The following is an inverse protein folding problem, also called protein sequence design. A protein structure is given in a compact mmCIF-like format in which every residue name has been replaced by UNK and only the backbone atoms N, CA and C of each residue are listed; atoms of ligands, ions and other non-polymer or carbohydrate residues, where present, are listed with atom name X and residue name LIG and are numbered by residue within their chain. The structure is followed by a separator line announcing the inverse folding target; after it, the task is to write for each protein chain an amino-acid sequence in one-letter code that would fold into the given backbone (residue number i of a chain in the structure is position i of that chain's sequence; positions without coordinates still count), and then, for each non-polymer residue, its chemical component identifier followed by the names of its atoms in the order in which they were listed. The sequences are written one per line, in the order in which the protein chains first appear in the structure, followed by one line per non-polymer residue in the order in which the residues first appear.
data_IF_561010785731
#
_entry.id   IF_561010785731
#
_cell.length_a   1.000
_cell.length_b   1.000
_cell.length_c   1.000
_cell.angle_alpha   90.00
_cell.angle_beta   90.00
_cell.angle_gamma   90.00
#
_symmetry.space_group_name_H-M   'P 1'
#
loop_
_entity.id
_entity.type
_entity.pdbx_description
1 polymer ?
#
# COMPACT_ATOMS: atom_id res chain seq x y z
N UNK A 1 36.27 -71.23 -7.03
CA UNK A 1 34.52 -71.34 -6.81
C UNK A 1 33.72 -70.63 -7.46
N UNK A 2 33.35 -71.93 -8.25
CA UNK A 2 31.36 -71.17 -9.30
C UNK A 2 30.45 -70.80 -8.45
N UNK A 3 30.25 -69.28 -8.84
CA UNK A 3 28.60 -69.06 -7.83
C UNK A 3 27.39 -69.37 -8.73
N UNK A 4 26.96 -70.25 -7.92
CA UNK A 4 25.68 -70.97 -9.02
C UNK A 4 24.16 -70.38 -8.07
N UNK A 5 24.15 -68.63 -8.80
CA UNK A 5 22.70 -68.32 -8.19
C UNK A 5 21.68 -68.67 -9.16
N UNK A 6 20.35 -69.23 -9.24
CA UNK A 6 19.40 -69.36 -10.09
C UNK A 6 18.66 -68.37 -10.53
N UNK A 7 18.52 -67.96 -11.97
CA UNK A 7 17.90 -67.52 -12.62
C UNK A 7 16.19 -67.92 -12.61
N UNK A 8 15.55 -67.03 -12.01
CA UNK A 8 14.04 -67.41 -12.05
C UNK A 8 13.59 -67.06 -13.81
N UNK A 9 13.43 -68.20 -14.34
CA UNK A 9 13.00 -68.33 -15.58
C UNK A 9 11.53 -67.86 -15.22
N UNK A 10 11.02 -67.10 -15.48
CA UNK A 10 9.23 -66.35 -16.18
C UNK A 10 9.05 -67.44 -17.25
N UNK A 11 8.30 -68.66 -17.30
CA UNK A 11 7.91 -69.21 -18.15
C UNK A 11 6.07 -68.32 -18.72
N UNK A 12 6.13 -67.22 -19.54
CA UNK A 12 4.91 -67.22 -19.83
C UNK A 12 4.16 -68.18 -21.26
N UNK A 13 2.82 -68.59 -21.44
CA UNK A 13 2.96 -69.54 -22.18
C UNK A 13 2.75 -68.25 -23.74
N UNK A 14 2.92 -68.95 -24.48
CA UNK A 14 2.36 -67.89 -25.76
C UNK A 14 1.13 -67.46 -25.88
N UNK A 15 -0.13 -68.36 -25.36
CA UNK A 15 -1.69 -68.38 -25.17
C UNK A 15 -1.73 -66.81 -24.39
N UNK A 16 -1.06 -66.64 -23.17
CA UNK A 16 -1.08 -65.93 -22.01
C UNK A 16 -0.50 -64.06 -22.32
N UNK A 17 0.64 -64.52 -23.75
CA UNK A 17 1.06 -63.45 -24.21
C UNK A 17 0.29 -62.63 -25.15
N UNK A 18 -0.98 -63.77 -26.09
CA UNK A 18 -1.83 -63.37 -26.68
C UNK A 18 -2.81 -62.39 -26.39
N UNK A 19 -3.66 -63.17 -24.78
CA UNK A 19 -4.05 -62.62 -24.10
C UNK A 19 -4.57 -61.21 -23.83
N UNK A 20 -2.98 -60.97 -23.23
CA UNK A 20 -2.24 -59.73 -22.63
C UNK A 20 -2.46 -58.65 -23.96
N UNK A 21 -2.34 -59.34 -24.99
CA UNK A 21 -2.35 -58.22 -26.77
C UNK A 21 -3.48 -57.88 -26.95
N UNK A 22 -4.33 -58.79 -26.78
CA UNK A 22 -5.76 -58.60 -27.13
C UNK A 22 -7.12 -57.71 -26.22
N UNK A 23 -6.47 -58.05 -24.39
CA UNK A 23 -7.07 -57.27 -23.55
C UNK A 23 -6.33 -55.95 -23.90
N UNK A 24 -5.06 -55.51 -24.29
CA UNK A 24 -4.75 -53.95 -24.44
C UNK A 24 -5.37 -53.52 -26.01
N UNK A 25 -6.08 -54.13 -26.99
CA UNK A 25 -6.64 -53.49 -28.17
C UNK A 25 -7.52 -53.47 -27.93
N UNK A 26 -8.45 -53.93 -27.03
CA UNK A 26 -9.92 -54.10 -26.87
C UNK A 26 -10.08 -52.86 -26.04
N UNK A 27 -9.29 -52.53 -25.37
CA UNK A 27 -9.15 -51.09 -24.22
C UNK A 27 -8.80 -49.98 -25.17
N UNK A 28 -7.51 -50.37 -25.62
CA UNK A 28 -7.63 -49.29 -27.17
C UNK A 28 -8.74 -49.06 -27.79
N UNK A 29 -9.52 -49.82 -28.20
CA UNK A 29 -10.66 -49.71 -28.57
C UNK A 29 -11.73 -49.06 -28.48
N UNK A 30 -12.39 -49.12 -26.61
CA UNK A 30 -12.82 -48.77 -25.44
C UNK A 30 -13.02 -47.06 -25.77
N UNK A 31 -11.17 -47.34 -25.39
CA UNK A 31 -10.83 -45.82 -24.81
C UNK A 31 -11.16 -44.69 -26.33
N UNK A 32 -10.93 -45.27 -27.43
CA UNK A 32 -11.07 -44.56 -28.78
C UNK A 32 -12.27 -44.23 -28.89
N UNK A 33 -13.13 -45.11 -28.65
CA UNK A 33 -14.94 -45.25 -28.75
C UNK A 33 -15.93 -43.81 -27.63
N UNK A 34 -15.16 -44.00 -26.63
CA UNK A 34 -15.03 -43.25 -25.32
C UNK A 34 -14.88 -41.64 -25.99
N UNK A 35 -14.04 -41.43 -26.21
CA UNK A 35 -12.82 -40.28 -26.69
C UNK A 35 -13.76 -39.80 -27.94
N UNK A 36 -14.30 -40.61 -28.81
CA UNK A 36 -14.90 -40.07 -29.95
C UNK A 36 -17.02 -39.52 -29.65
N UNK A 37 -17.14 -40.17 -28.59
CA UNK A 37 -18.36 -39.73 -28.05
C UNK A 37 -17.93 -38.63 -27.39
N UNK A 38 -17.02 -38.31 -26.55
CA UNK A 38 -16.83 -37.36 -25.63
C UNK A 38 -16.30 -35.85 -25.91
N UNK A 39 -15.73 -36.63 -27.50
CA UNK A 39 -14.92 -35.21 -28.25
C UNK A 39 -15.70 -34.46 -29.10
N UNK A 40 -16.09 -32.72 -28.20
CA UNK A 40 -16.98 -31.92 -29.13
C UNK A 40 -17.14 -32.23 -30.66
N UNK A 41 -17.90 -32.33 -31.21
CA UNK A 41 -18.44 -32.08 -32.54
C UNK A 41 -17.30 -31.23 -33.07
N UNK A 42 -16.55 -31.92 -34.47
CA UNK A 42 -15.37 -31.21 -34.98
C UNK A 42 -16.58 -29.66 -35.77
N UNK A 43 -16.20 -28.81 -35.24
CA UNK A 43 -16.73 -27.54 -36.09
C UNK A 43 -16.88 -27.67 -37.38
N UNK A 44 -18.51 -27.73 -37.58
CA UNK A 44 -18.98 -27.79 -39.83
C UNK A 44 -18.03 -26.63 -40.17
N UNK A 45 -17.08 -26.88 -40.77
CA UNK A 45 -16.75 -25.80 -41.63
C UNK A 45 -17.81 -25.44 -42.78
N UNK A 46 -18.42 -24.33 -42.78
CA UNK A 46 -19.12 -24.27 -44.03
C UNK A 46 -19.01 -24.23 -45.58
N UNK A 47 -19.24 -25.08 -46.03
CA UNK A 47 -18.71 -25.16 -47.93
C UNK A 47 -19.00 -23.41 -47.78
N UNK A 48 -18.09 -23.16 -48.37
CA UNK A 48 -17.71 -21.88 -49.27
C UNK A 48 -17.33 -20.48 -48.67
N UNK A 49 -16.02 -20.38 -48.52
CA UNK A 49 -15.70 -18.78 -49.07
C UNK A 49 -16.49 -17.45 -48.19
N UNK A 50 -16.92 -17.25 -47.54
CA UNK A 50 -17.24 -16.50 -46.97
C UNK A 50 -17.22 -16.70 -45.44
N UNK A 51 -16.02 -16.06 -45.02
CA UNK A 51 -15.58 -15.53 -43.38
C UNK A 51 -16.75 -14.82 -43.10
N UNK A 52 -17.33 -15.40 -41.98
CA UNK A 52 -17.66 -14.84 -40.96
C UNK A 52 -17.30 -14.58 -39.99
N UNK A 53 -16.81 -13.51 -39.52
CA UNK A 53 -16.33 -12.89 -38.20
C UNK A 53 -17.65 -12.88 -37.77
N UNK A 54 -17.48 -14.20 -36.91
CA UNK A 54 -18.37 -14.26 -35.36
C UNK A 54 -17.40 -12.74 -34.62
N UNK A 55 -17.97 -11.43 -34.33
CA UNK A 55 -17.38 -10.97 -33.24
C UNK A 55 -17.43 -11.60 -31.63
N UNK A 56 -17.00 -11.92 -31.60
CA UNK A 56 -16.60 -12.31 -30.00
C UNK A 56 -16.71 -11.05 -29.02
N UNK A 57 -17.71 -10.54 -29.17
CA UNK A 57 -17.95 -9.55 -28.70
C UNK A 57 -18.21 -10.44 -27.26
N UNK A 58 -16.92 -10.84 -26.37
CA UNK A 58 -17.30 -11.06 -24.87
C UNK A 58 -17.33 -9.69 -24.33
N UNK A 59 -19.06 -9.76 -24.11
CA UNK A 59 -19.70 -8.78 -22.79
C UNK A 59 -19.06 -9.24 -21.41
N UNK A 60 -17.88 -9.05 -20.68
CA UNK A 60 -17.51 -8.54 -19.85
C UNK A 60 -18.36 -7.40 -18.90
N UNK A 61 -19.54 -8.28 -18.28
CA UNK A 61 -20.49 -6.95 -17.84
C UNK A 61 -19.79 -6.77 -16.21
N UNK A 62 -18.47 -6.01 -16.34
CA UNK A 62 -17.99 -5.46 -15.08
C UNK A 62 -18.61 -4.37 -14.27
N UNK A 63 -20.26 -5.30 -13.62
CA UNK A 63 -20.97 -4.38 -12.59
C UNK A 63 -20.15 -3.53 -11.85
N UNK A 64 -19.88 -2.53 -12.10
CA UNK A 64 -18.87 -1.80 -10.67
C UNK A 64 -19.99 -1.60 -9.37
N UNK A 65 -20.72 -1.70 -9.18
CA UNK A 65 -20.91 -2.66 -7.66
C UNK A 65 -20.98 -3.53 -7.27
N UNK A 66 -20.54 -4.33 -8.10
CA UNK A 66 -20.11 -5.87 -7.19
C UNK A 66 -18.45 -6.08 -6.64
N UNK A 67 -18.19 -5.56 -7.91
CA UNK A 67 -16.58 -5.20 -7.37
C UNK A 67 -16.58 -4.33 -5.62
N UNK A 68 -17.39 -3.18 -5.66
CA UNK A 68 -17.13 -2.57 -5.25
C UNK A 68 -17.65 -3.40 -3.39
N UNK A 69 -18.89 -3.85 -3.61
CA UNK A 69 -19.33 -5.08 -2.42
C UNK A 69 -18.31 -5.94 -2.23
N UNK A 70 -17.70 -6.76 -3.28
CA UNK A 70 -16.26 -7.42 -2.84
C UNK A 70 -15.45 -6.78 -2.04
N UNK A 71 -14.97 -5.54 -2.52
CA UNK A 71 -13.98 -5.08 -1.67
C UNK A 71 -14.43 -4.72 -0.38
N UNK A 72 -15.62 -4.43 0.41
CA UNK A 72 -15.91 -3.52 1.51
C UNK A 72 -16.15 -4.93 2.46
N UNK A 73 -16.72 -6.16 1.68
CA UNK A 73 -16.80 -7.78 2.50
C UNK A 73 -15.26 -8.31 2.82
N UNK A 74 -14.29 -8.07 1.71
CA UNK A 74 -13.35 -8.61 2.37
C UNK A 74 -11.64 -7.56 3.10
N UNK A 75 -11.85 -6.20 2.72
CA UNK A 75 -11.29 -5.22 3.80
C UNK A 75 -11.93 -4.93 4.85
N UNK A 76 -12.80 -4.85 4.67
CA UNK A 76 -13.35 -4.20 6.10
C UNK A 76 -13.14 -5.26 7.79
N UNK A 77 -12.86 -6.68 7.28
CA UNK A 77 -11.93 -7.29 8.47
C UNK A 77 -10.82 -6.94 8.58
N UNK A 78 -10.36 -6.17 8.06
CA UNK A 78 -8.88 -5.59 8.58
C UNK A 78 -8.78 -4.04 9.01
N UNK A 79 -10.30 -3.42 8.92
CA UNK A 79 -10.53 -2.09 9.93
C UNK A 79 -11.29 -2.03 10.53
N UNK A 80 -10.39 -1.58 11.97
CA UNK A 80 -11.14 -1.63 13.58
C UNK A 80 -11.36 -0.33 14.05
N UNK A 81 -12.44 -0.27 15.04
CA UNK A 81 -12.95 0.79 15.85
C UNK A 81 -12.05 0.32 16.91
N UNK A 82 -10.91 1.60 16.85
CA UNK A 82 -10.48 2.16 18.28
C UNK A 82 -11.09 2.84 18.69
N UNK A 83 -11.14 2.47 20.19
CA UNK A 83 -12.09 2.67 21.58
C UNK A 83 -10.95 3.09 23.21
N UNK A 84 -11.64 3.98 23.36
CA UNK A 84 -11.09 4.65 24.67
C UNK A 84 -12.09 3.59 25.62
N UNK A 85 -11.36 2.68 26.64
CA UNK A 85 -12.49 2.42 28.34
C UNK A 85 -12.47 3.45 28.68
N UNK A 86 -13.47 3.27 29.23
CA UNK A 86 -14.37 4.49 30.13
C UNK A 86 -15.05 3.55 31.26
N UNK A 87 -15.23 4.53 32.00
CA UNK A 87 -16.41 4.01 33.89
C UNK A 87 -17.59 3.84 33.05
N UNK A 88 -18.26 4.54 32.37
CA UNK A 88 -19.05 4.45 31.58
C UNK A 88 -19.34 3.48 30.25
N UNK A 89 -18.59 2.79 29.64
CA UNK A 89 -18.21 1.71 28.29
C UNK A 89 -17.15 2.59 27.57
N UNK A 90 -17.28 1.96 26.18
CA UNK A 90 -16.34 2.48 25.45
C UNK A 90 -16.53 3.68 24.60
N UNK A 91 -16.02 4.40 24.63
CA UNK A 91 -15.67 5.62 23.80
C UNK A 91 -14.99 5.65 22.20
N UNK A 92 -15.34 5.33 21.01
CA UNK A 92 -14.98 5.60 20.15
C UNK A 92 -13.84 6.95 19.90
N UNK A 93 -12.62 6.54 19.46
CA UNK A 93 -11.52 7.83 18.68
C UNK A 93 -11.19 7.81 17.68
N UNK A 94 -11.26 7.19 16.13
CA UNK A 94 -10.66 6.70 15.26
C UNK A 94 -11.05 5.20 14.53
N UNK A 95 -9.99 5.12 13.39
CA UNK A 95 -10.71 3.71 13.12
C UNK A 95 -8.46 3.52 13.05
N UNK A 96 -8.72 1.70 13.06
CA UNK A 96 -6.97 1.22 12.98
C UNK A 96 -7.18 0.33 11.43
N UNK A 97 -5.95 0.09 10.97
CA UNK A 97 -5.70 -0.67 9.94
C UNK A 97 -4.83 -1.25 10.32
N UNK A 98 -5.15 -2.80 10.22
CA UNK A 98 -4.13 -3.90 9.99
C UNK A 98 -3.49 -4.06 9.06
N UNK A 99 -2.01 -3.85 9.55
CA UNK A 99 -0.91 -4.19 7.97
C UNK A 99 -0.07 -5.42 7.81
N UNK A 100 -0.59 -6.24 9.42
CA UNK A 100 0.45 -7.38 8.85
C UNK A 100 -0.22 -8.48 9.70
N UNK A 101 0.16 -9.54 9.26
CA UNK A 101 -0.79 -10.90 10.04
C UNK A 101 -0.52 -11.07 11.30
N UNK A 102 0.68 -10.81 11.96
CA UNK A 102 1.22 -10.82 13.20
C UNK A 102 0.46 -9.30 14.29
N UNK A 103 -0.50 -8.44 13.82
CA UNK A 103 -1.26 -8.21 14.25
C UNK A 103 -0.75 -6.63 14.18
N UNK A 104 0.09 -5.99 13.70
CA UNK A 104 0.70 -4.70 13.21
C UNK A 104 -0.86 -3.64 12.94
N UNK A 105 -1.74 -2.78 13.34
CA UNK A 105 -2.23 -1.76 13.64
C UNK A 105 -1.53 -0.73 13.25
N UNK A 106 -2.15 0.12 12.26
CA UNK A 106 -1.73 1.85 12.29
C UNK A 106 -2.75 2.82 12.41
N UNK A 107 -2.33 3.61 12.64
CA UNK A 107 -4.18 4.63 12.89
C UNK A 107 -3.46 5.86 12.74
N UNK A 108 -4.06 7.14 12.49
CA UNK A 108 -3.58 8.92 12.18
C UNK A 108 -3.58 9.12 13.98
N UNK A 109 -4.78 8.34 14.40
CA UNK A 109 -4.90 8.72 15.74
C UNK A 109 -3.24 8.01 17.12
N UNK A 110 -3.02 9.31 17.84
CA UNK A 110 -2.32 9.14 18.82
C UNK A 110 -2.78 9.62 20.05
N UNK A 111 -2.95 8.55 21.19
CA UNK A 111 -2.95 8.87 22.28
C UNK A 111 -1.72 8.19 23.70
N UNK A 112 -0.82 8.62 23.72
CA UNK A 112 0.23 8.38 24.60
C UNK A 112 -0.02 8.05 26.25
N UNK A 113 -0.73 8.64 26.64
CA UNK A 113 -1.06 8.55 27.81
C UNK A 113 -2.65 7.60 28.37
N UNK A 114 -2.90 7.57 27.14
CA UNK A 114 -4.08 6.69 26.99
C UNK A 114 -4.15 4.78 26.65
N UNK A 115 -4.90 3.86 27.65
CA UNK A 115 -5.05 2.56 26.98
C UNK A 115 -6.05 2.56 26.40
N UNK A 116 -5.59 1.90 24.89
CA UNK A 116 -6.19 1.83 23.76
C UNK A 116 -6.96 0.27 23.64
N UNK A 117 -7.93 0.27 22.88
CA UNK A 117 -8.23 -0.85 22.66
C UNK A 117 -8.97 -0.69 21.09
N UNK A 118 -9.58 -2.25 20.68
CA UNK A 118 -9.61 -2.27 19.20
C UNK A 118 -10.97 -3.00 19.28
N UNK A 119 -12.24 -2.72 18.45
CA UNK A 119 -12.83 -3.46 18.34
C UNK A 119 -13.17 -4.18 17.08
N UNK A 120 -12.93 -5.58 17.00
CA UNK A 120 -12.84 -6.60 15.91
C UNK A 120 -13.89 -6.44 14.69
N UNK A 121 -14.12 -7.07 13.71
CA UNK A 121 -14.60 -7.71 12.84
C UNK A 121 -15.99 -8.73 13.59
N UNK A 122 -15.32 -9.31 14.37
CA UNK A 122 -16.29 -10.34 14.72
C UNK A 122 -17.25 -9.35 16.24
N UNK A 123 -16.44 -8.06 16.59
CA UNK A 123 -16.98 -7.53 17.47
C UNK A 123 -16.50 -7.54 18.99
N UNK A 124 -15.09 -8.27 19.06
CA UNK A 124 -14.53 -8.85 20.16
C UNK A 124 -13.20 -7.36 20.64
N UNK A 125 -13.57 -7.42 21.68
CA UNK A 125 -12.14 -6.16 21.97
C UNK A 125 -11.09 -7.14 22.40
N UNK A 126 -10.12 -6.15 22.00
CA UNK A 126 -8.52 -6.47 22.26
C UNK A 126 -7.68 -5.63 22.31
N UNK A 127 -7.29 -5.41 23.54
CA UNK A 127 -6.21 -4.37 24.37
C UNK A 127 -4.85 -4.05 23.04
N UNK A 128 -4.56 -3.21 22.52
CA UNK A 128 -3.79 -2.48 21.74
C UNK A 128 -2.28 -2.10 22.73
N UNK A 129 -1.26 -2.70 22.30
CA UNK A 129 0.03 -2.40 23.09
C UNK A 129 0.55 -1.02 21.92
N UNK A 130 1.13 0.02 22.47
CA UNK A 130 1.49 0.85 21.37
C UNK A 130 3.09 0.07 20.87
N UNK A 131 3.33 0.89 20.31
CA UNK A 131 4.28 0.26 19.24
C UNK A 131 5.34 1.60 19.13
N UNK A 132 4.82 2.65 18.73
CA UNK A 132 5.70 3.95 18.72
C UNK A 132 4.97 4.76 17.42
N UNK A 133 5.22 6.11 17.33
CA UNK A 133 4.80 6.75 16.60
C UNK A 133 5.73 7.26 15.30
N UNK A 134 5.65 7.56 14.33
CA UNK A 134 6.44 7.67 13.02
C UNK A 134 6.29 9.52 12.74
N UNK A 135 7.46 9.67 13.53
CA UNK A 135 7.20 11.48 13.63
C UNK A 135 7.29 11.78 11.76
N UNK A 136 7.68 11.42 11.52
CA UNK A 136 7.67 11.80 9.90
C UNK A 136 6.63 11.52 8.92
N UNK A 137 5.77 10.84 9.19
CA UNK A 137 4.20 10.42 8.52
C UNK A 137 3.28 10.74 9.77
N UNK A 138 3.91 10.75 10.77
CA UNK A 138 2.72 10.86 11.58
C UNK A 138 1.90 10.11 11.98
N UNK A 139 1.95 8.92 11.61
CA UNK A 139 1.27 7.74 11.63
C UNK A 139 1.84 6.66 13.04
N UNK A 140 0.32 6.39 14.28
CA UNK A 140 0.61 6.04 15.11
C UNK A 140 0.71 4.20 14.82
N UNK A 141 2.00 3.52 15.35
CA UNK A 141 1.57 1.93 15.04
C UNK A 141 1.07 1.48 16.91
N UNK A 142 0.85 0.12 17.05
CA UNK A 142 -0.28 -0.20 17.91
C UNK A 142 0.38 -1.76 17.74
N UNK A 143 0.23 -2.89 18.36
CA UNK A 143 -0.15 -4.34 18.50
C UNK A 143 -0.92 -4.98 19.24
N UNK A 144 -2.32 -6.02 18.61
CA UNK A 144 -2.46 -6.91 19.11
C UNK A 144 -1.98 -8.01 19.25
N UNK A 145 -1.46 -8.71 20.59
CA UNK A 145 -0.44 -9.69 20.92
C UNK A 145 -1.59 -10.62 20.77
N UNK A 146 -1.00 -12.09 19.94
CA UNK A 146 -1.58 -13.20 19.86
C UNK A 146 -2.42 -13.24 19.38
N UNK A 147 -2.64 -12.68 18.21
CA UNK A 147 -3.88 -12.68 17.25
C UNK A 147 -3.53 -13.08 15.95
N UNK A 148 -4.19 -13.81 14.99
CA UNK A 148 -3.87 -13.62 13.71
C UNK A 148 -4.76 -12.72 13.37
N UNK A 149 -4.65 -11.75 12.46
CA UNK A 149 -5.31 -10.57 11.83
C UNK A 149 -5.33 -10.66 10.54
N UNK A 150 -6.40 -10.40 9.46
CA UNK A 150 -6.19 -10.50 8.23
C UNK A 150 -5.72 -9.12 7.65
N UNK A 151 -4.42 -9.00 7.36
CA UNK A 151 -3.95 -7.36 6.73
C UNK A 151 -3.97 -6.91 5.41
N UNK A 152 -4.21 -5.94 5.51
CA UNK A 152 -4.79 -4.74 3.90
C UNK A 152 -3.50 -5.31 2.87
N UNK A 153 -3.57 -5.52 2.02
CA UNK A 153 -2.51 -5.48 0.40
C UNK A 153 -2.81 -3.44 0.15
N UNK A 154 -1.28 -3.63 0.43
CA UNK A 154 -0.78 -2.07 -0.02
C UNK A 154 -0.74 -1.81 -1.62
N UNK A 155 -1.10 -0.63 -2.11
CA UNK A 155 -1.16 -0.49 -3.37
C UNK A 155 0.50 -0.29 -3.84
N UNK A 156 0.71 -0.95 -5.31
CA UNK A 156 2.30 -0.14 -5.81
C UNK A 156 2.78 0.83 -5.64
N UNK A 157 1.60 1.99 -5.72
CA UNK A 157 1.66 3.07 -5.79
C UNK A 157 0.88 4.30 -5.65
N UNK A 158 0.99 5.52 -5.60
CA UNK A 158 -0.09 6.26 -4.77
C UNK A 158 -1.16 6.19 -5.77
N UNK A 159 -2.80 6.65 -5.57
CA UNK A 159 -3.65 7.05 -6.47
C UNK A 159 -2.79 8.31 -6.87
N UNK A 160 -3.63 8.43 -8.37
CA UNK A 160 -3.61 9.89 -9.49
C UNK A 160 -4.74 10.89 -8.78
N UNK A 161 -4.82 12.26 -9.24
CA UNK A 161 -5.59 13.05 -8.89
C UNK A 161 -6.31 12.27 -10.30
N UNK A 162 -8.36 12.27 -9.76
CA UNK A 162 -9.44 11.57 -10.53
C UNK A 162 -9.11 10.24 -10.31
N UNK A 163 -8.97 9.85 -9.59
CA UNK A 163 -8.65 8.31 -9.42
C UNK A 163 -9.92 7.90 -8.44
N UNK A 164 -10.78 7.03 -8.62
CA UNK A 164 -11.74 6.94 -7.77
C UNK A 164 -11.54 6.06 -6.81
N UNK A 165 -12.13 6.28 -5.33
CA UNK A 165 -11.00 5.18 -4.26
C UNK A 165 -12.62 4.97 -3.66
N UNK A 166 -13.02 3.62 -2.67
CA UNK A 166 -13.32 3.35 -1.80
C UNK A 166 -13.09 3.44 -0.32
N UNK A 167 -13.72 4.30 0.25
CA UNK A 167 -13.39 4.61 2.02
C UNK A 167 -14.16 3.37 2.46
N UNK A 168 -13.33 2.82 3.80
CA UNK A 168 -14.02 2.12 4.56
C UNK A 168 -13.78 1.94 5.63
N UNK A 169 -14.13 2.18 6.55
CA UNK A 169 -14.42 2.47 8.40
C UNK A 169 -15.37 1.92 9.19
N UNK A 170 -15.29 2.05 10.50
CA UNK A 170 -16.08 1.48 11.37
C UNK A 170 -17.07 2.43 11.96
N UNK A 171 -18.58 2.64 11.41
CA UNK A 171 -19.33 3.14 12.17
C UNK A 171 -19.31 3.12 14.08
N UNK A 172 -19.51 4.76 14.83
CA UNK A 172 -19.01 4.65 16.13
C UNK A 172 -19.99 4.12 17.08
N UNK A 173 -21.47 3.93 16.30
CA UNK A 173 -22.35 3.82 17.04
C UNK A 173 -22.81 1.92 17.13
N UNK A 174 -22.80 2.08 16.09
CA UNK A 174 -23.50 0.39 15.29
C UNK A 174 -21.90 -0.42 14.91
N UNK A 175 -20.80 0.29 15.40
CA UNK A 175 -19.42 -0.68 15.09
C UNK A 175 -19.47 -1.39 13.27
N UNK A 176 -20.61 -1.47 12.77
CA UNK A 176 -20.44 -2.00 11.72
C UNK A 176 -19.75 -1.28 10.67
N UNK A 177 -19.07 -1.51 9.30
CA UNK A 177 -18.36 -0.88 8.31
C UNK A 177 -19.48 -0.29 7.75
N UNK A 178 -18.82 1.17 7.15
CA UNK A 178 -19.37 1.81 6.56
C UNK A 178 -18.65 2.46 5.40
N UNK A 179 -18.94 2.38 4.01
CA UNK A 179 -18.22 2.98 2.89
C UNK A 179 -18.95 3.35 2.41
N UNK A 180 -18.25 4.60 1.11
CA UNK A 180 -18.32 5.40 0.94
C UNK A 180 -17.52 5.34 -0.65
N UNK A 181 -17.88 6.12 -1.81
CA UNK A 181 -17.45 6.32 -3.29
C UNK A 181 -16.45 7.70 -3.01
N UNK A 182 -15.30 8.21 -3.34
CA UNK A 182 -14.46 9.33 -3.78
C UNK A 182 -13.67 9.47 -4.71
N UNK A 183 -13.08 10.81 -5.13
CA UNK A 183 -12.68 10.88 -6.30
C UNK A 183 -11.53 11.44 -4.85
N UNK A 184 -10.45 11.29 -6.17
CA UNK A 184 -9.15 11.86 -4.98
C UNK A 184 -9.35 12.98 -5.85
N UNK A 185 -9.07 14.13 -5.19
CA UNK A 185 -9.41 15.73 -6.06
C UNK A 185 -8.10 16.32 -6.57
N UNK A 186 -7.16 16.20 -5.68
CA UNK A 186 -5.80 17.14 -5.34
C UNK A 186 -4.37 15.90 -4.83
N UNK A 187 -3.50 16.09 -5.24
CA UNK A 187 -2.43 15.35 -4.74
C UNK A 187 -1.20 16.74 -4.35
N UNK A 188 -1.37 17.61 -3.07
CA UNK A 188 -0.06 18.28 -3.21
C UNK A 188 0.99 17.60 -1.94
N UNK A 189 2.13 18.89 -2.76
CA UNK A 189 3.45 17.74 -2.10
C UNK A 189 3.54 17.74 -0.27
N UNK A 190 4.56 16.63 -0.74
CA UNK A 190 5.26 16.96 0.70
C UNK A 190 5.27 18.91 1.61
N UNK A 191 4.49 18.87 2.74
CA UNK A 191 4.74 19.89 3.64
C UNK A 191 5.46 19.31 4.74
N UNK A 192 6.98 19.48 4.49
CA UNK A 192 8.00 18.79 5.76
C UNK A 192 8.27 19.71 6.69
N UNK A 193 7.33 21.03 6.07
CA UNK A 193 7.61 22.34 7.34
C UNK A 193 6.08 22.42 8.09
N UNK A 194 5.03 21.11 7.65
CA UNK A 194 4.12 21.23 8.61
C UNK A 194 3.69 20.33 9.65
N UNK A 195 2.75 19.58 10.31
CA UNK A 195 2.80 19.09 11.09
C UNK A 195 3.31 17.40 10.84
N UNK A 196 4.30 16.89 11.63
CA UNK A 196 4.33 15.17 11.72
C UNK A 196 2.88 14.70 10.28
N UNK A 197 3.87 14.04 9.38
CA UNK A 197 2.72 13.45 8.49
C UNK A 197 2.06 14.15 7.18
N UNK A 198 3.01 15.22 6.85
CA UNK A 198 2.82 15.43 5.55
C UNK A 198 3.70 15.26 4.24
N UNK A 199 3.39 14.20 3.87
CA UNK A 199 5.24 14.04 2.87
C UNK A 199 4.28 13.67 1.19
N UNK A 200 2.99 13.42 1.72
CA UNK A 200 2.14 13.70 0.38
C UNK A 200 0.74 13.28 0.72
N UNK A 201 0.24 14.47 0.38
CA UNK A 201 -1.51 14.45 0.77
C UNK A 201 -2.25 14.59 -0.56
N UNK A 202 -2.96 13.10 0.01
CA UNK A 202 -4.31 13.63 -1.33
C UNK A 202 -5.47 13.87 -0.71
N UNK A 203 -6.29 14.77 -1.19
CA UNK A 203 -7.57 15.65 -1.15
C UNK A 203 -8.87 14.85 -1.40
N UNK A 204 -9.56 14.55 -0.30
CA UNK A 204 -10.96 13.49 -0.87
C UNK A 204 -12.15 14.35 -0.70
N UNK A 205 -13.08 14.47 -1.38
CA UNK A 205 -14.36 14.76 -1.17
C UNK A 205 -15.38 14.24 -0.99
N UNK A 206 -16.34 15.35 0.03
CA UNK A 206 -17.90 14.57 0.51
C UNK A 206 -17.88 13.57 1.44
N UNK A 207 -16.73 13.13 2.39
CA UNK A 207 -16.66 12.38 2.97
C UNK A 207 -17.00 12.85 5.06
N UNK A 208 -17.97 11.92 5.41
CA UNK A 208 -18.19 11.64 6.77
C UNK A 208 -17.80 10.82 7.26
N UNK A 209 -15.86 11.15 6.99
CA UNK A 209 -15.10 10.08 7.38
C UNK A 209 -14.18 9.96 9.20
N UNK A 210 -14.12 9.61 9.62
CA UNK A 210 -13.67 9.60 10.83
C UNK A 210 -11.39 9.35 10.81
N UNK A 211 -11.03 9.98 11.26
CA UNK A 211 -9.59 9.85 11.71
C UNK A 211 -9.11 8.04 10.99
N UNK A 212 -8.17 7.61 10.69
CA UNK A 212 -7.84 6.63 10.27
C UNK A 212 -8.89 6.15 9.08
N UNK A 213 -10.00 6.75 8.69
CA UNK A 213 -10.57 5.90 7.96
C UNK A 213 -9.34 5.19 6.61
N UNK A 214 -9.73 4.05 6.12
CA UNK A 214 -9.03 3.91 4.92
C UNK A 214 -9.25 3.33 3.60
N UNK A 215 -9.08 3.74 2.30
CA UNK A 215 -8.89 4.22 1.46
C UNK A 215 -8.52 3.08 0.35
N UNK A 216 -9.55 2.26 -0.59
CA UNK A 216 -8.62 1.37 -1.70
C UNK A 216 -9.27 2.09 -2.83
N UNK A 217 -8.22 1.12 -3.69
CA UNK A 217 -8.55 1.08 -4.92
C UNK A 217 -9.57 0.49 -5.76
N UNK A 218 -9.84 0.50 -6.67
CA UNK A 218 -10.40 -0.83 -7.45
C UNK A 218 -10.29 -2.35 -7.68
N UNK A 219 -9.06 -2.88 -7.13
CA UNK A 219 -8.49 -3.81 -6.91
C UNK A 219 -8.59 -4.27 -5.57
N UNK A 220 -9.16 -3.39 -4.48
CA UNK A 220 -9.25 -3.59 -3.36
C UNK A 220 -7.36 -3.77 -2.51
N UNK A 221 -6.38 -2.68 -3.18
CA UNK A 221 -5.45 -2.57 -2.29
C UNK A 221 -5.65 -0.95 -1.50
N UNK A 222 -4.87 -1.04 -0.56
CA UNK A 222 -4.98 0.37 0.16
C UNK A 222 -4.30 1.67 -0.61
N UNK A 223 -4.85 2.45 -0.68
CA UNK A 223 -3.90 4.06 -1.35
C UNK A 223 -3.72 5.08 -0.63
N UNK A 224 -4.22 4.70 0.74
CA UNK A 224 -4.09 5.39 2.02
C UNK A 224 -4.86 5.75 3.24
N UNK A 225 -4.76 6.41 4.22
CA UNK A 225 -5.31 6.62 5.21
C UNK A 225 -5.63 7.75 5.69
N UNK A 226 -6.73 8.71 5.82
CA UNK A 226 -7.35 9.25 6.07
C UNK A 226 -6.86 10.39 7.33
N UNK A 227 -6.56 11.56 7.79
CA UNK A 227 -5.91 12.47 8.18
C UNK A 227 -6.74 12.92 8.74
N UNK A 228 -7.55 13.54 9.54
CA UNK A 228 -8.48 14.75 9.97
C UNK A 228 -7.61 15.82 10.96
N UNK A 229 -7.27 17.11 9.96
CA UNK A 229 -6.73 18.19 10.68
C UNK A 229 -7.78 19.43 10.13
N UNK A 230 -7.15 20.71 9.99
CA UNK A 230 -7.85 21.92 9.27
C UNK A 230 -7.84 21.50 8.14
N UNK A 231 -7.55 20.36 6.94
CA UNK A 231 -8.11 19.90 5.67
C UNK A 231 -7.77 18.29 6.06
N UNK A 232 -9.10 17.94 5.44
CA UNK A 232 -9.40 16.41 5.29
C UNK A 232 -8.29 15.78 4.44
N UNK A 233 -7.06 15.28 4.46
CA UNK A 233 -5.82 14.72 3.65
C UNK A 233 -5.94 13.04 3.85
N UNK A 234 -5.13 12.03 2.95
CA UNK A 234 -4.76 11.50 2.87
C UNK A 234 -3.39 11.38 3.14
N UNK A 235 -3.35 10.72 4.26
CA UNK A 235 -1.24 10.18 4.25
C UNK A 235 -1.57 8.83 3.16
N UNK A 236 -0.49 8.87 1.68
CA UNK A 236 -0.55 7.83 0.83
C UNK A 236 0.48 6.28 1.18
N UNK A 237 -0.09 5.95 0.80
CA UNK A 237 1.00 4.44 0.22
C UNK A 237 2.09 4.47 0.26
N UNK A 238 3.39 5.42 -0.36
CA UNK A 238 4.31 5.57 0.14
C UNK A 238 5.05 5.88 1.41
N UNK A 239 4.18 6.85 1.92
CA UNK A 239 4.47 7.26 3.19
C UNK A 239 4.47 6.04 4.64
N UNK A 240 3.41 5.37 4.38
CA UNK A 240 2.63 4.08 4.82
C UNK A 240 3.86 2.98 4.87
N UNK A 241 4.41 3.20 3.80
CA UNK A 241 5.49 1.77 3.28
C UNK A 241 6.67 2.41 4.07
N UNK A 242 7.30 3.58 3.98
CA UNK A 242 8.01 3.99 4.38
C UNK A 242 8.02 4.05 6.00
N UNK A 243 6.77 4.25 6.54
CA UNK A 243 6.56 4.18 7.93
C UNK A 243 7.00 2.83 8.26
N UNK A 244 6.53 1.89 7.57
CA UNK A 244 6.39 0.26 8.16
C UNK A 244 8.32 -0.07 8.30
N UNK A 245 8.89 0.85 7.09
CA UNK A 245 10.09 0.40 6.64
C UNK A 245 10.47 0.67 8.03
N UNK A 246 10.82 1.93 8.47
CA UNK A 246 10.99 2.64 9.40
C UNK A 246 10.78 1.87 10.58
N UNK A 247 9.09 1.44 11.06
CA UNK A 247 9.21 0.36 12.45
C UNK A 247 9.85 -0.65 12.17
N UNK A 248 9.82 -1.39 11.14
CA UNK A 248 10.47 -2.82 11.11
C UNK A 248 11.98 -2.09 11.27
N UNK A 249 12.76 -1.41 11.30
CA UNK A 249 14.17 -1.22 11.31
C UNK A 249 14.25 -0.20 12.48
N UNK A 250 13.17 -0.04 13.48
CA UNK A 250 13.20 0.33 14.60
C UNK A 250 13.75 2.14 14.57
N UNK A 251 13.46 2.83 13.79
CA UNK A 251 13.76 3.84 13.66
C UNK A 251 12.78 4.98 13.36
N UNK A 252 11.16 4.48 13.68
CA UNK A 252 10.38 5.77 13.41
C UNK A 252 10.76 7.32 14.58
N UNK A 253 11.21 7.29 15.34
CA UNK A 253 11.39 8.63 15.95
C UNK A 253 12.52 9.25 15.35
N UNK A 254 13.44 8.61 13.91
CA UNK A 254 14.48 9.48 13.66
C UNK A 254 13.78 10.46 12.63
N UNK A 255 13.62 11.85 12.59
CA UNK A 255 13.85 12.54 11.75
C UNK A 255 14.66 13.25 10.51
N UNK A 256 14.94 12.70 9.64
CA UNK A 256 16.13 12.80 8.93
C UNK A 256 16.73 14.03 8.46
N UNK A 257 15.11 15.22 8.62
CA UNK A 257 15.48 17.19 8.66
C UNK A 257 15.94 16.99 9.87
N UNK A 258 16.13 16.53 11.03
CA UNK A 258 16.77 16.84 12.67
C UNK A 258 18.60 17.29 12.03
N UNK A 259 19.00 15.70 11.51
CA UNK A 259 20.99 16.20 11.09
C UNK A 259 20.97 16.88 10.74
N UNK A 260 20.39 17.48 9.11
CA UNK A 260 21.10 18.75 8.61
C UNK A 260 20.81 20.18 9.35
N UNK A 261 19.55 20.19 10.46
CA UNK A 261 19.32 21.22 10.94
C UNK A 261 18.73 22.17 10.78
N UNK A 262 17.69 21.42 9.38
CA UNK A 262 16.77 22.99 8.80
C UNK A 262 15.55 22.12 8.44
N UNK A 263 14.37 22.55 8.17
CA UNK A 263 13.30 21.85 7.45
C UNK A 263 13.01 22.83 6.50
N UNK A 264 12.25 22.43 5.48
CA UNK A 264 11.62 22.80 3.89
C UNK A 264 10.57 22.86 3.85
N UNK A 265 10.19 24.15 2.92
CA UNK A 265 8.36 23.62 2.65
C UNK A 265 8.80 23.77 0.69
N UNK A 266 7.81 23.30 0.64
CA UNK A 266 7.94 23.73 -0.97
C UNK A 266 6.78 24.68 -1.59
N UNK A 267 7.07 25.75 -1.66
CA UNK A 267 7.09 26.66 -2.90
C UNK A 267 6.72 26.67 -4.11
N UNK A 268 5.38 27.34 -4.65
CA UNK A 268 5.51 27.96 -6.23
C UNK A 268 6.35 28.93 -6.19
N UNK A 269 7.85 29.17 -7.14
CA UNK A 269 8.39 29.78 -7.16
C UNK A 269 8.89 30.29 -8.78
N UNK A 270 8.93 31.12 -8.96
CA UNK A 270 9.38 31.71 -11.11
C UNK A 270 10.82 31.42 -10.91
N UNK A 271 11.24 30.82 -11.52
CA UNK A 271 12.93 30.82 -12.25
C UNK A 271 13.39 32.06 -12.76
N UNK A 272 14.60 31.79 -13.33
CA UNK A 272 14.70 32.67 -14.04
C UNK A 272 14.48 32.88 -15.86
N UNK A 273 14.17 31.98 -16.05
CA UNK A 273 13.80 32.03 -17.34
C UNK A 273 11.86 32.24 -17.12
N UNK A 274 11.41 32.59 -16.62
CA UNK A 274 9.87 32.87 -15.82
C UNK A 274 9.31 31.75 -15.86
N UNK A 275 9.69 30.57 -15.80
CA UNK A 275 8.40 29.16 -15.44
C UNK A 275 8.18 29.27 -14.21
N UNK A 276 6.98 29.16 -13.45
CA UNK A 276 6.91 28.70 -12.47
C UNK A 276 7.01 27.12 -11.85
N UNK A 277 7.69 26.89 -11.17
CA UNK A 277 7.73 25.24 -10.64
C UNK A 277 7.91 24.95 -8.75
N UNK A 278 7.07 24.42 -8.76
CA UNK A 278 7.27 24.04 -7.00
C UNK A 278 8.89 23.71 -6.92
N UNK A 279 9.64 24.17 -5.67
CA UNK A 279 11.15 24.32 -5.50
C UNK A 279 10.66 24.22 -3.95
N UNK A 280 12.03 23.32 -3.04
CA UNK A 280 11.96 23.09 -1.79
C UNK A 280 12.90 24.02 -1.36
N UNK A 281 12.11 24.95 -0.97
CA UNK A 281 12.25 26.14 0.36
C UNK A 281 12.98 25.79 1.45
N UNK A 282 13.95 26.28 2.15
CA UNK A 282 14.41 26.18 3.71
C UNK A 282 13.35 26.93 3.95
N UNK A 283 12.37 26.55 5.60
CA UNK A 283 11.46 27.40 6.19
C UNK A 283 12.45 27.78 7.05
N UNK A 284 12.99 27.21 7.93
CA UNK A 284 13.54 27.24 9.41
C UNK A 284 14.75 26.53 9.19
N UNK A 285 15.26 27.05 10.28
CA UNK A 285 17.39 26.56 10.73
C UNK A 285 17.11 26.51 12.22
N UNK A 286 17.68 25.40 12.78
CA UNK A 286 17.75 25.16 13.52
C UNK A 286 19.27 26.26 14.54
N UNK A 287 19.14 26.89 15.15
CA UNK A 287 20.24 27.62 15.68
C UNK A 287 21.44 27.31 16.44
N UNK A 288 22.42 27.67 15.95
CA UNK A 288 24.21 26.93 15.75
C UNK A 288 23.97 25.70 15.66
N UNK A 289 23.24 24.59 14.49
CA UNK A 289 22.75 23.45 14.02
C UNK A 289 23.81 23.38 12.59
N UNK A 290 23.65 22.44 12.00
CA UNK A 290 24.75 21.81 10.89
C UNK A 290 24.52 23.18 10.22
N UNK A 291 23.43 23.37 9.40
CA UNK A 291 22.99 23.62 8.54
C UNK A 291 23.16 25.44 8.60
N UNK A 292 23.11 26.05 10.08
CA UNK A 292 23.63 27.15 10.52
C UNK A 292 25.41 27.61 10.62
N UNK A 293 25.67 27.05 10.62
CA UNK A 293 26.89 27.05 10.87
C UNK A 293 28.00 26.44 9.46
N UNK A 294 27.06 25.86 8.28
CA UNK A 294 27.31 25.78 7.16
C UNK A 294 26.79 27.23 6.25
N UNK A 295 26.29 27.71 6.59
CA UNK A 295 26.04 28.86 6.55
C UNK A 295 24.19 28.80 5.41
N UNK A 296 23.67 28.14 5.53
CA UNK A 296 22.66 27.76 4.78
C UNK A 296 21.94 29.31 5.81
N UNK A 297 20.61 29.33 5.05
CA UNK A 297 19.72 30.70 5.31
C UNK A 297 18.29 29.99 4.69
N UNK A 298 17.62 30.85 5.73
CA UNK A 298 15.87 30.92 5.13
C UNK A 298 16.14 31.64 3.90
N UNK A 299 14.84 30.92 3.11
CA UNK A 299 14.85 31.65 2.08
C UNK A 299 15.54 30.64 0.59
N UNK A 300 16.64 29.79 1.14
CA UNK A 300 17.28 29.25 0.08
C UNK A 300 16.63 28.14 -0.26
N UNK A 301 16.73 27.89 -1.63
CA UNK A 301 15.89 27.09 -2.85
C UNK A 301 16.87 25.79 -3.02
N UNK A 302 16.61 24.34 -2.33
CA UNK A 302 17.49 23.00 -2.68
C UNK A 302 16.81 22.92 -3.49
N UNK A 303 18.13 22.42 -4.92
CA UNK A 303 17.75 22.09 -6.04
C UNK A 303 18.52 20.79 -5.89
N UNK A 304 19.33 19.68 -5.49
CA UNK A 304 19.91 19.01 -5.46
C UNK A 304 21.23 18.33 -3.95
N UNK A 305 20.86 17.15 -3.92
CA UNK A 305 21.29 16.42 -2.66
C UNK A 305 22.49 15.39 -3.57
N UNK A 306 23.80 15.63 -3.30
CA UNK A 306 24.89 14.33 -3.36
C UNK A 306 24.42 14.16 -4.95
N UNK A 307 24.65 15.04 -5.43
CA UNK A 307 23.88 15.27 -7.39
C UNK A 307 22.42 14.38 -7.77
N UNK A 308 21.52 14.12 -6.50
CA UNK A 308 20.28 13.83 -7.08
C UNK A 308 19.37 14.96 -6.86
N UNK A 309 18.90 15.25 -8.15
CA UNK A 309 17.70 16.20 -7.78
C UNK A 309 16.81 16.03 -6.88
N UNK A 310 16.53 17.37 -5.95
CA UNK A 310 15.67 17.41 -5.18
C UNK A 310 13.87 18.03 -6.32
N UNK A 311 13.19 17.25 -6.02
CA UNK A 311 11.89 17.48 -7.04
C UNK A 311 10.45 17.20 -6.61
N UNK A 312 9.89 18.01 -6.35
CA UNK A 312 8.37 17.74 -5.97
C UNK A 312 7.67 16.56 -6.11
N UNK A 313 8.05 15.40 -6.99
CA UNK A 313 7.72 14.07 -6.73
C UNK A 313 8.94 13.51 -6.11
N UNK A 314 9.69 13.81 -5.67
CA UNK A 314 11.26 12.98 -4.88
C UNK A 314 10.59 12.87 -3.55
N UNK A 315 10.65 11.77 -2.82
CA UNK A 315 10.71 11.65 -0.89
C UNK A 315 12.15 12.76 -0.46
N UNK A 316 11.51 13.52 -0.51
CA UNK A 316 12.70 14.69 0.30
C UNK A 316 13.44 13.93 1.50
N UNK A 317 12.78 13.43 2.44
CA UNK A 317 12.91 12.57 3.55
C UNK A 317 14.08 11.55 3.36
N UNK A 318 13.79 10.88 1.98
CA UNK A 318 15.28 9.48 1.44
C UNK A 318 16.13 10.47 0.86
N UNK A 319 16.16 11.92 0.58
CA UNK A 319 17.06 11.98 -0.33
C UNK A 319 17.87 13.18 1.38
N UNK A 320 17.60 13.28 2.06
CA UNK A 320 18.32 13.57 2.98
C UNK A 320 18.50 12.67 4.39
N UNK A 321 17.99 11.16 4.15
CA UNK A 321 18.58 10.62 4.40
C UNK A 321 19.70 10.18 5.88
N UNK A 322 20.81 9.99 4.83
CA UNK A 322 21.82 10.56 5.73
C UNK A 322 23.34 10.99 5.21
N UNK A 323 24.18 11.74 6.20
CA UNK A 323 25.21 12.32 5.30
C UNK A 323 26.61 11.28 5.17
N UNK A 324 27.19 12.59 4.23
CA UNK A 324 27.19 13.28 4.65
C UNK A 324 26.30 14.45 3.09
N UNK A 325 25.79 15.56 3.26
CA UNK A 325 25.14 16.07 1.88
C UNK A 325 26.04 17.00 1.70
N UNK A 326 25.98 16.66 0.14
CA UNK A 326 26.45 17.79 -0.35
C UNK A 326 25.17 18.85 -1.41
N UNK A 327 24.45 19.60 -0.75
CA UNK A 327 23.69 20.61 -0.99
C UNK A 327 24.00 21.22 -2.29
N UNK A 328 22.91 21.08 -3.12
CA UNK A 328 23.16 22.32 -4.33
C UNK A 328 21.97 23.46 -3.91
N UNK A 329 22.01 24.73 -3.76
CA UNK A 329 21.39 25.63 -3.57
C UNK A 329 21.10 26.79 -4.34
N UNK A 330 19.93 27.50 -4.59
CA UNK A 330 20.23 29.09 -5.22
C UNK A 330 19.53 29.35 -3.99
N UNK A 331 20.73 30.75 -4.39
CA UNK A 331 19.84 31.83 -3.33
C UNK A 331 20.48 33.24 -4.13
N UNK A 332 19.23 33.77 -3.98
CA UNK A 332 19.33 35.35 -4.74
C UNK A 332 19.90 34.66 -6.34
N UNK A 333 19.01 33.96 -7.05
CA UNK A 333 19.75 34.10 -8.36
C UNK A 333 20.80 32.97 -8.34
N UNK A 334 21.88 33.24 -7.61
CA UNK A 334 22.89 32.45 -7.93
C UNK A 334 23.29 31.33 -7.34
N UNK A 335 23.99 30.16 -8.08
CA UNK A 335 23.96 28.75 -7.49
C UNK A 335 24.87 28.41 -6.63
N UNK A 336 24.54 27.65 -5.78
CA UNK A 336 25.97 27.59 -4.37
C UNK A 336 25.95 25.96 -3.72
N UNK A 337 26.85 25.54 -3.58
CA UNK A 337 27.42 24.01 -3.06
C UNK A 337 27.65 24.59 -1.70
N UNK A 338 27.13 23.73 -0.72
CA UNK A 338 27.27 23.31 0.64
C UNK A 338 27.61 22.32 0.93
N UNK A 339 28.70 21.61 1.84
CA UNK A 339 28.53 20.59 2.52
C UNK A 339 28.91 20.49 3.85
N UNK A 340 27.39 19.46 4.04
CA UNK A 340 27.08 19.13 5.71
C UNK A 340 27.93 17.86 5.94
N UNK A 341 28.57 17.65 7.15
CA UNK A 341 29.50 16.42 7.29
C UNK A 341 27.76 15.21 8.00
#
# INVERSE_FOLDING_TARGET
MQDTSPSTTLRLSLGSIILGFFLLFVIGIAGGYLGYRLAPAPLTVLPNGDRTIVPVSQHVTISPSKTGEDIVATQAKSVLLLVEQTTKGIKPVGNGITLTNDGVVVSTQSFPDTALSAVLDDGSIAALTPVGVDTLSGLTFFRIPDQILPPVTLAQSAANTGSEVISIARNTVTMRPTASRHTVSEITAPNDAGAPGIQQVALVSGAAAQPGTAFFNDEGRLVGILRIGEISAMISVPDITAALGRLSAGTLTENPFAVPGFIVTWKLVQDAAGIFGMRAVVATITPKGPAFTAGIKVGDILTSNNGKAITWDSSLAQALAKPPFILSLIREGEERTITLP
#
